data_IF_746615215340
#
_entry.id   IF_746615215340
#
_cell.length_a   1.000
_cell.length_b   1.000
_cell.length_c   1.000
_cell.angle_alpha   90.00
_cell.angle_beta   90.00
_cell.angle_gamma   90.00
#
_symmetry.space_group_name_H-M   'P 1'
#
loop_
_entity.id
_entity.type
_entity.pdbx_description
1 polymer ?
#
# COMPACT_ATOMS: atom_id res chain seq x y z
N UNK A 1 -4.88 10.04 -9.06
CA UNK A 1 -4.16 9.71 -7.57
C UNK A 1 -5.42 8.62 -7.52
N UNK A 2 -4.32 7.72 -6.32
CA UNK A 2 -4.79 6.26 -6.20
C UNK A 2 -4.32 6.01 -5.06
N UNK A 3 -5.34 4.84 -4.22
CA UNK A 3 -4.17 4.26 -2.63
C UNK A 3 -3.17 3.18 -3.28
N UNK A 4 -2.24 3.45 -2.55
CA UNK A 4 -1.17 2.92 -2.69
C UNK A 4 -1.34 1.42 -2.09
N UNK A 5 -0.94 0.06 -2.14
CA UNK A 5 -1.42 -1.39 -1.52
C UNK A 5 0.41 -1.64 -1.84
N UNK A 6 0.35 -2.64 -1.11
CA UNK A 6 1.80 -3.94 -1.14
C UNK A 6 2.19 -4.84 -0.49
N UNK A 7 3.39 -5.34 -0.26
CA UNK A 7 3.22 -6.40 1.08
C UNK A 7 5.02 -5.99 1.33
N UNK A 8 5.05 -6.16 2.70
CA UNK A 8 5.84 -6.15 3.93
C UNK A 8 7.03 -6.99 3.93
N UNK A 9 8.11 -7.19 4.00
CA UNK A 9 8.63 -8.79 4.21
C UNK A 9 8.76 -7.87 5.53
N UNK A 10 8.71 -8.09 7.46
CA UNK A 10 8.91 -7.88 8.37
C UNK A 10 10.01 -8.85 9.73
N UNK A 11 10.58 -8.20 9.69
CA UNK A 11 11.44 -9.49 10.22
C UNK A 11 10.73 -8.76 12.41
N UNK A 12 10.63 -10.13 13.08
CA UNK A 12 10.25 -10.32 13.85
C UNK A 12 10.46 -9.78 15.34
N UNK A 13 10.85 -9.38 16.33
CA UNK A 13 10.96 -8.56 17.47
C UNK A 13 11.68 -9.53 18.31
N UNK A 14 10.73 -10.41 18.61
CA UNK A 14 11.52 -11.95 19.24
C UNK A 14 11.83 -13.07 18.50
N UNK A 15 12.65 -12.78 17.82
CA UNK A 15 13.55 -14.23 17.35
C UNK A 15 14.61 -14.49 18.16
N UNK A 16 15.02 -15.18 18.05
CA UNK A 16 16.31 -15.74 18.95
C UNK A 16 17.88 -15.44 18.07
N UNK A 17 17.68 -15.73 16.31
CA UNK A 17 18.25 -15.49 15.73
C UNK A 17 18.77 -13.94 14.98
N UNK A 18 18.47 -12.89 15.90
CA UNK A 18 18.62 -11.44 14.99
C UNK A 18 19.26 -11.17 13.78
N UNK A 19 20.73 -11.69 14.18
CA UNK A 19 21.76 -11.18 12.99
C UNK A 19 21.64 -11.93 12.00
N UNK A 20 21.37 -13.62 12.02
CA UNK A 20 20.92 -14.50 10.99
C UNK A 20 19.74 -13.52 10.04
N UNK A 21 18.80 -13.24 10.89
CA UNK A 21 17.57 -12.66 9.81
C UNK A 21 18.15 -10.96 9.64
N UNK A 22 18.92 -10.00 9.99
CA UNK A 22 19.33 -9.22 9.98
C UNK A 22 20.42 -9.47 8.26
N UNK A 23 21.05 -10.26 8.11
CA UNK A 23 21.43 -10.49 7.20
C UNK A 23 20.69 -11.03 5.63
N UNK A 24 19.38 -11.66 5.90
CA UNK A 24 18.69 -12.53 5.33
C UNK A 24 17.72 -10.84 4.64
N UNK A 25 17.55 -10.54 5.63
CA UNK A 25 16.84 -8.35 5.26
C UNK A 25 17.83 -8.06 4.23
N UNK A 26 19.06 -7.82 4.68
CA UNK A 26 19.99 -7.02 3.73
C UNK A 26 19.98 -7.21 2.33
N UNK A 27 19.63 -9.12 2.40
CA UNK A 27 19.87 -9.96 1.01
C UNK A 27 18.57 -9.95 0.20
N UNK A 28 17.86 -9.55 0.53
CA UNK A 28 16.46 -9.17 0.14
C UNK A 28 16.05 -7.79 0.00
N UNK A 29 16.82 -6.93 0.73
CA UNK A 29 16.65 -5.35 0.65
C UNK A 29 17.80 -4.87 -0.73
N UNK A 30 18.66 -5.59 -1.34
CA UNK A 30 19.64 -5.30 -2.30
C UNK A 30 18.78 -4.93 -3.70
N UNK A 31 18.88 -4.12 -4.08
CA UNK A 31 18.83 -3.71 -5.47
C UNK A 31 18.45 -4.79 -6.68
N UNK A 32 19.51 -5.76 -6.80
CA UNK A 32 20.09 -6.62 -7.96
C UNK A 32 18.79 -7.89 -7.40
N UNK A 33 18.70 -8.23 -6.23
CA UNK A 33 17.05 -9.11 -5.80
C UNK A 33 16.06 -8.35 -5.85
N UNK A 34 16.00 -7.31 -5.37
CA UNK A 34 14.60 -6.66 -5.44
C UNK A 34 13.91 -6.19 -7.14
N UNK A 35 15.32 -6.19 -8.07
CA UNK A 35 15.03 -6.14 -9.23
C UNK A 35 14.32 -7.31 -10.11
N UNK A 36 15.37 -8.78 -9.71
CA UNK A 36 14.78 -9.97 -10.18
C UNK A 36 13.63 -10.19 -9.77
N UNK A 37 13.20 -9.88 -8.28
CA UNK A 37 12.27 -10.17 -7.76
C UNK A 37 11.01 -9.47 -8.61
N UNK A 38 11.07 -8.35 -8.67
CA UNK A 38 10.60 -7.19 -9.35
C UNK A 38 9.79 -7.30 -10.96
N UNK A 39 10.92 -7.88 -11.32
CA UNK A 39 11.03 -8.14 -13.20
C UNK A 39 10.02 -9.48 -13.78
N UNK A 40 10.96 -10.81 -12.45
CA UNK A 40 9.94 -12.11 -12.74
C UNK A 40 8.94 -12.26 -12.03
N UNK A 41 8.39 -11.49 -11.02
CA UNK A 41 7.33 -11.41 -10.41
C UNK A 41 5.68 -10.39 -10.81
N UNK A 42 6.46 -10.13 -11.72
CA UNK A 42 5.26 -8.54 -12.60
C UNK A 42 4.83 -7.60 -11.39
N UNK A 43 5.98 -7.92 -9.78
CA UNK A 43 5.60 -6.65 -9.00
C UNK A 43 5.83 -4.96 -9.56
N UNK A 44 4.87 -4.32 -8.80
CA UNK A 44 5.49 -2.87 -8.98
C UNK A 44 6.70 -2.43 -7.83
N UNK A 45 7.24 -2.39 -8.16
CA UNK A 45 8.58 -1.92 -7.38
C UNK A 45 8.43 -0.62 -6.48
N UNK A 46 8.15 -0.85 -5.10
CA UNK A 46 9.09 0.37 -4.24
C UNK A 46 10.39 0.58 -4.09
N UNK A 47 11.14 0.31 -4.42
CA UNK A 47 12.39 -0.13 -4.02
C UNK A 47 13.25 1.10 -4.95
N UNK A 48 13.64 2.04 -4.23
CA UNK A 48 14.39 3.59 -5.15
C UNK A 48 14.90 3.25 -6.44
N UNK A 49 16.13 2.24 -5.92
CA UNK A 49 17.40 2.04 -6.77
C UNK A 49 16.64 1.20 -7.96
N UNK A 50 15.70 0.27 -8.05
CA UNK A 50 14.87 -0.15 -9.01
C UNK A 50 14.40 0.88 -10.06
N UNK A 51 13.44 1.33 -9.12
CA UNK A 51 12.80 2.38 -9.83
C UNK A 51 13.17 3.16 -10.60
N UNK A 52 14.71 3.61 -10.33
CA UNK A 52 15.43 4.95 -11.05
C UNK A 52 16.45 4.07 -12.23
N UNK A 53 16.70 2.66 -12.23
CA UNK A 53 17.05 2.00 -13.56
C UNK A 53 15.96 1.28 -14.55
N UNK A 54 16.38 0.71 -15.59
CA UNK A 54 15.25 0.25 -16.19
C UNK A 54 15.21 -1.40 -15.66
N UNK A 55 13.53 -1.35 -15.90
CA UNK A 55 12.98 -2.92 -15.65
C UNK A 55 12.34 -3.63 -16.53
N UNK A 56 12.79 -5.02 -16.74
CA UNK A 56 12.68 -5.87 -17.84
C UNK A 56 11.67 -6.71 -17.25
N UNK A 57 10.49 -6.45 -17.18
CA UNK A 57 9.16 -7.36 -17.00
C UNK A 57 9.46 -8.44 -17.91
N UNK A 58 9.26 -9.74 -16.93
CA UNK A 58 9.65 -11.06 -17.58
C UNK A 58 7.98 -11.60 -18.27
N UNK A 59 7.73 -10.89 -18.97
CA UNK A 59 5.96 -11.60 -19.72
C UNK A 59 6.52 -11.56 -21.03
N UNK A 60 5.63 -12.32 -21.69
CA UNK A 60 5.18 -12.09 -23.32
C UNK A 60 4.04 -11.91 -23.69
N UNK A 61 3.05 -11.27 -23.14
CA UNK A 61 1.82 -10.63 -23.15
C UNK A 61 2.39 -8.97 -23.23
N UNK A 62 2.03 -8.62 -24.14
CA UNK A 62 2.18 -7.34 -24.53
C UNK A 62 0.88 -5.91 -23.95
N UNK A 63 -0.20 -6.71 -23.14
CA UNK A 63 -1.06 -6.12 -22.41
C UNK A 63 -0.70 -5.61 -20.90
N UNK A 64 0.00 -7.08 -20.67
CA UNK A 64 0.13 -6.79 -19.16
C UNK A 64 2.16 -5.68 -19.08
N UNK A 65 2.85 -5.53 -20.19
CA UNK A 65 3.76 -5.06 -20.54
C UNK A 65 3.33 -3.27 -20.34
N UNK A 66 2.49 -3.05 -21.02
CA UNK A 66 1.75 -1.60 -21.45
C UNK A 66 0.94 -1.39 -19.82
N UNK A 67 0.04 -2.71 -19.39
CA UNK A 67 -0.17 -2.09 -17.98
C UNK A 67 0.52 -1.68 -16.89
N UNK A 68 1.85 -2.73 -16.77
CA UNK A 68 2.78 -2.54 -15.79
C UNK A 68 3.51 -1.27 -15.87
N UNK A 69 3.65 -0.75 -17.53
CA UNK A 69 4.16 0.70 -17.78
C UNK A 69 2.81 2.08 -17.00
N UNK A 70 1.69 1.96 -17.61
CA UNK A 70 0.90 2.75 -17.28
C UNK A 70 0.60 2.23 -15.50
N UNK A 71 0.82 1.70 -14.63
CA UNK A 71 0.62 1.48 -13.29
C UNK A 71 2.30 2.22 -12.94
N UNK A 72 3.03 1.96 -13.03
CA UNK A 72 4.26 2.92 -12.95
C UNK A 72 4.47 4.47 -12.95
N UNK A 73 3.69 4.70 -13.98
CA UNK A 73 3.20 6.23 -14.36
C UNK A 73 2.68 6.69 -13.48
N UNK A 74 1.52 6.15 -13.22
CA UNK A 74 0.52 6.12 -11.62
C UNK A 74 0.73 6.79 -10.69
N UNK A 75 1.51 5.17 -9.99
CA UNK A 75 2.30 5.53 -9.02
C UNK A 75 3.08 6.71 -8.71
N UNK A 76 4.13 7.42 -9.25
CA UNK A 76 4.22 8.49 -9.15
C UNK A 76 3.39 9.94 -9.37
N UNK A 77 2.21 8.97 -9.09
CA UNK A 77 0.49 10.77 -9.03
C UNK A 77 -0.41 10.35 -7.34
N UNK A 78 0.57 9.40 -6.64
CA UNK A 78 0.35 9.19 -5.48
C UNK A 78 0.32 10.20 -4.58
N UNK A 79 -0.97 11.29 -3.96
CA UNK A 79 -1.12 12.40 -3.16
C UNK A 79 0.07 11.49 -1.60
N UNK A 80 0.69 12.76 -1.42
CA UNK A 80 0.96 12.25 -0.07
C UNK A 80 0.35 11.87 1.48
N UNK A 81 -0.57 12.45 1.73
CA UNK A 81 -1.61 11.84 2.46
C UNK A 81 -2.24 10.10 1.98
N UNK A 82 -2.21 9.66 0.94
CA UNK A 82 -2.44 8.60 0.39
C UNK A 82 -1.84 7.58 0.78
N UNK A 83 -0.28 8.01 0.26
CA UNK A 83 0.95 7.46 0.54
C UNK A 83 1.40 7.48 2.51
N UNK A 84 0.71 8.15 3.12
CA UNK A 84 0.92 7.96 4.47
C UNK A 84 -0.19 6.70 5.45
N UNK A 85 -0.97 6.48 4.98
CA UNK A 85 -2.14 6.40 5.52
C UNK A 85 -2.19 4.92 5.23
N UNK A 86 -1.45 3.78 4.89
CA UNK A 86 -1.24 2.66 4.89
C UNK A 86 -0.64 1.84 6.25
N UNK A 87 0.13 3.05 6.40
CA UNK A 87 1.04 2.73 8.03
C UNK A 87 1.21 3.42 8.69
N UNK A 88 -0.21 4.43 8.91
CA UNK A 88 -0.69 5.30 9.74
C UNK A 88 -1.12 4.58 10.69
N UNK A 89 -0.98 4.70 12.01
CA UNK A 89 -1.74 3.95 13.26
C UNK A 89 -3.65 4.27 13.09
N UNK A 90 -3.98 5.29 12.53
CA UNK A 90 -5.52 5.39 12.39
C UNK A 90 -6.46 5.01 10.80
N UNK A 91 -4.75 4.38 9.86
CA UNK A 91 -5.43 3.75 9.23
C UNK A 91 -6.89 3.36 9.06
N UNK A 92 -6.75 2.07 10.00
CA UNK A 92 -7.43 1.21 9.68
C UNK A 92 -9.35 2.05 10.47
N UNK A 93 -9.09 2.64 11.28
CA UNK A 93 -10.43 3.64 11.62
C UNK A 93 -10.82 4.33 10.59
N UNK A 94 -9.78 5.01 9.45
CA UNK A 94 -10.08 5.85 8.40
C UNK A 94 -10.62 4.94 7.31
N UNK A 95 -10.52 3.53 6.71
CA UNK A 95 -10.92 2.38 6.16
C UNK A 95 -11.90 2.21 5.83
N UNK A 96 -12.19 1.76 7.82
CA UNK A 96 -13.47 0.75 8.13
C UNK A 96 -14.93 2.10 8.23
N UNK A 97 -14.84 3.47 8.22
CA UNK A 97 -15.55 4.69 8.52
C UNK A 97 -15.94 4.58 6.46
N UNK A 98 -15.11 5.28 6.11
CA UNK A 98 -15.16 5.19 4.79
C UNK A 98 -15.84 3.92 3.73
N UNK A 99 -15.13 2.65 3.93
CA UNK A 99 -16.00 1.94 3.31
C UNK A 99 -17.57 1.57 3.45
N UNK A 100 -17.76 2.02 4.78
CA UNK A 100 -18.90 1.60 5.65
C UNK A 100 -19.95 2.68 5.00
N UNK A 101 -19.68 3.87 5.25
CA UNK A 101 -20.78 4.64 4.76
C UNK A 101 -20.84 5.25 3.61
N UNK A 102 -19.67 5.21 2.55
CA UNK A 102 -19.99 5.09 1.07
C UNK A 102 -20.67 3.66 0.65
N UNK A 103 -20.95 2.76 1.03
CA UNK A 103 -21.04 1.11 0.62
C UNK A 103 -23.28 1.93 0.93
N UNK A 104 -23.56 2.19 2.24
CA UNK A 104 -24.71 2.31 2.42
C UNK A 104 -25.02 4.29 1.39
N UNK A 105 -24.84 5.04 1.10
CA UNK A 105 -24.40 5.68 0.10
C UNK A 105 -25.06 4.81 -1.16
N UNK A 106 -23.98 4.26 -1.74
CA UNK A 106 -24.62 3.41 -2.83
C UNK A 106 -25.35 2.68 -2.95
N UNK A 107 -25.80 2.12 -2.00
CA UNK A 107 -27.42 1.26 -1.38
C UNK A 107 -28.26 2.14 -1.67
N UNK A 108 -28.00 3.39 -1.38
CA UNK A 108 -29.28 4.33 -1.26
C UNK A 108 -30.34 4.54 0.50
N UNK A 109 -28.99 4.10 1.49
CA UNK A 109 -29.42 4.12 2.66
C UNK A 109 -29.50 5.59 2.91
N UNK A 110 -28.39 6.76 2.26
CA UNK A 110 -28.01 7.67 2.89
C UNK A 110 -27.63 8.37 2.12
N UNK A 111 -28.00 9.99 2.18
CA UNK A 111 -27.37 10.86 1.08
C UNK A 111 -25.55 11.11 1.55
N UNK A 112 -24.75 11.49 0.27
CA UNK A 112 -23.21 11.55 0.44
C UNK A 112 -22.74 11.96 1.28
N UNK A 113 -23.73 13.77 1.56
CA UNK A 113 -23.20 14.75 2.83
C UNK A 113 -23.12 14.34 4.05
N UNK A 114 -24.50 13.21 4.32
CA UNK A 114 -25.22 12.77 5.61
C UNK A 114 -23.72 11.46 5.79
N UNK A 115 -23.19 11.06 4.64
CA UNK A 115 -21.83 10.04 4.71
C UNK A 115 -20.77 10.73 5.60
N UNK A 116 -20.37 11.70 4.61
CA UNK A 116 -19.38 12.64 5.19
C UNK A 116 -19.22 13.13 6.42
N UNK A 117 -20.34 13.20 7.46
CA UNK A 117 -20.62 13.60 8.72
C UNK A 117 -20.79 12.54 9.61
N UNK A 118 -21.42 11.77 9.18
CA UNK A 118 -20.73 10.18 10.00
C UNK A 118 -19.87 9.50 9.77
N UNK A 119 -18.65 9.70 8.50
CA UNK A 119 -17.38 9.41 8.72
C UNK A 119 -16.69 10.32 9.70
N UNK A 120 -16.49 11.26 9.78
CA UNK A 120 -15.54 12.06 10.94
C UNK A 120 -16.38 12.01 12.28
N UNK A 121 -17.79 11.86 12.32
CA UNK A 121 -17.92 10.88 13.83
C UNK A 121 -17.21 9.55 13.97
N UNK A 122 -17.58 8.57 13.07
CA UNK A 122 -17.16 7.17 13.24
C UNK A 122 -15.66 7.27 13.65
N UNK A 123 -14.62 8.17 12.58
CA UNK A 123 -13.01 7.90 12.82
C UNK A 123 -12.88 8.52 14.16
N UNK A 124 -13.59 9.67 14.83
CA UNK A 124 -13.30 10.49 16.03
C UNK A 124 -14.05 9.39 17.42
N UNK A 125 -14.91 8.92 17.06
CA UNK A 125 -15.11 7.68 18.39
C UNK A 125 -13.90 6.12 18.12
N UNK A 126 -13.56 5.86 16.68
CA UNK A 126 -12.52 4.73 16.91
C UNK A 126 -11.41 5.68 17.63
N UNK A 127 -10.88 6.52 16.76
CA UNK A 127 -10.00 7.12 17.61
C UNK A 127 -9.82 7.28 19.24
N UNK A 128 -11.18 7.90 19.83
CA UNK A 128 -11.04 7.90 20.79
C UNK A 128 -11.03 6.43 21.73
N UNK A 129 -11.23 5.56 21.76
CA UNK A 129 -11.94 4.46 22.01
C UNK A 129 -10.84 3.58 22.02
N UNK A 130 -10.01 3.52 20.90
CA UNK A 130 -8.40 3.10 20.71
C UNK A 130 -6.87 3.65 21.53
N UNK A 131 -7.88 4.65 22.02
CA UNK A 131 -6.47 5.77 22.75
C UNK A 131 -6.87 5.54 24.58
N UNK A 132 -7.25 4.97 24.77
CA UNK A 132 -7.81 4.44 26.43
C UNK A 132 -7.21 3.44 26.53
#
# INVERSE_FOLDING_TARGET
>A
TGMPGGAALVAVKYTKNAAEVGKVMDFLGREDIMREFTERTLFLPAHKGVLAGKIDYKTDDENVKASLEAFLKASGKIAPNAAALPAWKWGTPVYGALVTRISQVMAGEMKLDEAFVRIDEDIKAQVAEASK
#
